data_IF_829473175459
#
_entry.id   IF_829473175459
#
_cell.length_a   1.000
_cell.length_b   1.000
_cell.length_c   1.000
_cell.angle_alpha   90.00
_cell.angle_beta   90.00
_cell.angle_gamma   90.00
#
_symmetry.space_group_name_H-M   'P 1'
#
loop_
_entity.id
_entity.type
_entity.pdbx_description
1 polymer ?
#
# COMPACT_ATOMS: atom_id res chain seq x y z
N UNK A 1 -41.93 21.52 20.53
CA UNK A 1 -40.47 21.53 20.58
C UNK A 1 -39.67 20.37 20.62
N UNK A 2 -39.14 19.86 20.01
CA UNK A 2 -37.97 18.92 19.27
C UNK A 2 -37.33 18.21 20.34
N UNK A 3 -38.12 16.68 20.45
CA UNK A 3 -36.89 15.59 21.44
C UNK A 3 -36.64 14.81 20.20
N UNK A 4 -36.07 15.43 19.04
CA UNK A 4 -35.05 15.36 18.28
C UNK A 4 -33.83 14.48 18.32
N UNK A 5 -32.90 15.03 19.55
CA UNK A 5 -31.44 15.26 19.40
C UNK A 5 -30.52 13.91 20.04
N UNK A 6 -31.31 12.82 20.29
CA UNK A 6 -30.94 11.38 20.63
C UNK A 6 -31.50 10.94 19.74
N UNK A 7 -29.98 10.02 19.23
CA UNK A 7 -29.61 9.11 18.64
C UNK A 7 -29.62 8.74 16.87
N UNK A 8 -28.77 9.82 16.53
CA UNK A 8 -28.38 9.85 15.01
C UNK A 8 -26.78 9.15 15.54
N UNK A 9 -26.51 8.08 16.41
CA UNK A 9 -24.92 7.26 16.32
C UNK A 9 -25.06 6.91 14.94
N UNK A 10 -24.44 7.57 14.03
CA UNK A 10 -24.10 7.12 12.61
C UNK A 10 -23.25 5.60 12.91
N UNK A 11 -23.62 4.46 12.09
CA UNK A 11 -22.68 3.34 12.23
C UNK A 11 -21.39 3.91 11.60
N UNK A 12 -20.43 4.78 12.40
CA UNK A 12 -19.24 5.16 12.05
C UNK A 12 -18.73 3.28 12.47
N UNK A 13 -17.84 2.75 11.47
CA UNK A 13 -17.01 1.53 11.90
C UNK A 13 -15.91 2.36 12.75
N UNK A 14 -15.94 1.05 14.10
CA UNK A 14 -15.36 1.19 14.77
C UNK A 14 -13.96 0.79 14.53
N UNK A 15 -13.54 1.92 15.33
CA UNK A 15 -11.33 1.87 14.99
C UNK A 15 -11.16 0.62 15.13
N UNK A 16 -11.18 -0.08 15.40
CA UNK A 16 -11.09 -2.15 16.27
C UNK A 16 -11.18 -2.91 15.02
N UNK A 17 -12.13 -2.76 14.22
CA UNK A 17 -12.81 -3.33 12.68
C UNK A 17 -11.72 -2.36 11.69
N UNK A 18 -11.43 -1.30 11.79
CA UNK A 18 -10.73 -1.08 10.83
C UNK A 18 -9.32 -1.36 11.08
N UNK A 19 -8.52 -1.18 12.30
CA UNK A 19 -7.15 -2.04 12.29
C UNK A 19 -7.33 -3.57 11.97
N UNK A 20 -8.28 -4.46 12.23
CA UNK A 20 -8.04 -5.27 11.93
C UNK A 20 -8.32 -5.34 10.17
N UNK A 21 -8.97 -4.61 9.56
CA UNK A 21 -8.98 -4.43 8.14
C UNK A 21 -7.20 -4.14 7.33
N UNK A 22 -7.05 -3.06 8.07
CA UNK A 22 -5.50 -2.71 8.13
C UNK A 22 -4.36 -3.94 8.12
N UNK A 23 -4.51 -4.40 9.39
CA UNK A 23 -3.76 -5.44 9.51
C UNK A 23 -3.70 -6.57 9.13
N UNK A 24 -4.74 -7.08 8.63
CA UNK A 24 -5.24 -8.59 7.25
C UNK A 24 -4.69 -7.96 5.99
N UNK A 25 -5.47 -6.69 5.70
CA UNK A 25 -5.22 -6.37 3.92
C UNK A 25 -3.70 -5.94 3.80
N UNK A 26 -2.53 -5.56 5.25
CA UNK A 26 -1.29 -5.24 4.75
C UNK A 26 -0.46 -6.82 4.82
N UNK A 27 -1.13 -7.49 5.54
CA UNK A 27 -0.22 -8.85 5.09
C UNK A 27 -0.77 -9.44 4.19
N UNK A 28 -2.08 -9.81 3.77
CA UNK A 28 -2.04 -10.54 2.50
C UNK A 28 -1.61 -10.08 1.03
N UNK A 29 -1.33 -8.51 1.19
CA UNK A 29 0.03 -7.90 0.17
C UNK A 29 1.12 -8.20 0.56
N UNK A 30 1.55 -8.58 1.63
CA UNK A 30 3.22 -8.89 1.92
C UNK A 30 3.46 -10.10 1.94
N UNK A 31 2.17 -11.39 1.78
CA UNK A 31 2.22 -12.03 1.30
C UNK A 31 2.37 -12.55 -0.29
N UNK A 32 1.12 -12.43 -0.90
CA UNK A 32 0.90 -12.27 -2.03
C UNK A 32 1.78 -11.51 -3.29
N UNK A 33 2.44 -10.40 -2.70
CA UNK A 33 3.19 -9.73 -3.97
C UNK A 33 4.46 -10.41 -4.11
N UNK A 34 5.15 -11.06 -3.13
CA UNK A 34 6.67 -11.36 -2.90
C UNK A 34 6.26 -12.72 -3.39
N UNK A 35 5.08 -13.32 -3.43
CA UNK A 35 5.08 -15.02 -3.99
C UNK A 35 4.14 -14.55 -5.29
N UNK A 36 3.56 -13.84 -5.44
CA UNK A 36 3.68 -13.37 -7.11
C UNK A 36 4.96 -13.32 -8.33
N UNK A 37 5.67 -12.11 -7.56
CA UNK A 37 6.41 -11.89 -7.88
C UNK A 37 7.93 -12.91 -7.89
N UNK A 38 8.60 -13.18 -6.77
CA UNK A 38 9.54 -13.86 -6.64
C UNK A 38 9.17 -15.59 -6.20
N UNK A 39 8.02 -15.73 -6.49
CA UNK A 39 7.60 -16.93 -6.22
C UNK A 39 7.02 -17.84 -7.58
N UNK A 40 6.57 -16.71 -8.34
CA UNK A 40 6.20 -17.27 -9.34
C UNK A 40 6.51 -16.65 -11.06
N UNK A 41 6.39 -15.38 -11.01
CA UNK A 41 7.01 -14.87 -12.19
C UNK A 41 9.00 -14.88 -12.53
N UNK A 42 9.35 -14.62 -11.89
CA UNK A 42 10.98 -14.24 -11.70
C UNK A 42 11.24 -15.79 -12.17
N UNK A 43 10.72 -17.12 -11.80
CA UNK A 43 11.44 -17.89 -11.89
C UNK A 43 11.09 -18.60 -13.39
N UNK A 44 9.78 -17.80 -14.10
CA UNK A 44 9.54 -18.46 -15.12
C UNK A 44 10.07 -17.85 -16.32
N UNK A 45 11.35 -16.14 -15.93
CA UNK A 45 11.75 -15.94 -16.97
C UNK A 45 13.10 -16.02 -16.76
N UNK A 46 13.81 -16.28 -17.61
CA UNK A 46 15.41 -16.10 -18.71
C UNK A 46 15.73 -15.32 -19.21
N UNK A 47 16.35 -14.31 -18.84
CA UNK A 47 16.51 -12.79 -19.43
C UNK A 47 17.33 -13.29 -20.86
N UNK A 48 18.09 -14.28 -20.81
CA UNK A 48 18.88 -14.82 -21.55
C UNK A 48 18.57 -15.35 -22.50
N UNK A 49 17.00 -16.00 -22.88
CA UNK A 49 16.60 -17.02 -23.53
C UNK A 49 15.24 -16.86 -23.47
N UNK A 50 14.78 -16.02 -24.32
CA UNK A 50 13.29 -15.84 -24.83
C UNK A 50 12.63 -17.03 -25.36
N UNK A 51 13.12 -18.03 -25.74
CA UNK A 51 12.38 -19.34 -26.05
C UNK A 51 12.06 -20.16 -25.03
N UNK A 52 13.07 -20.21 -24.38
CA UNK A 52 12.77 -20.97 -22.64
C UNK A 52 11.98 -20.30 -22.07
N UNK A 53 11.72 -19.38 -22.08
CA UNK A 53 10.78 -18.16 -21.02
C UNK A 53 9.36 -18.08 -21.60
N UNK A 54 9.04 -18.48 -23.10
CA UNK A 54 7.75 -18.73 -23.49
C UNK A 54 7.42 -20.47 -23.48
N UNK A 55 8.75 -21.76 -23.68
CA UNK A 55 8.17 -22.87 -22.84
C UNK A 55 7.86 -22.98 -21.20
N UNK A 56 8.52 -22.08 -20.54
CA UNK A 56 8.12 -21.89 -19.10
C UNK A 56 7.23 -21.51 -18.50
N UNK A 57 6.30 -20.12 -19.12
CA UNK A 57 5.23 -19.41 -19.36
C UNK A 57 3.93 -20.73 -19.12
N UNK A 58 4.29 -21.44 -20.57
CA UNK A 58 3.03 -22.47 -21.14
C UNK A 58 3.09 -23.68 -20.39
N UNK A 59 4.21 -24.36 -20.11
CA UNK A 59 4.50 -25.25 -19.23
C UNK A 59 3.34 -24.66 -18.10
N UNK A 60 3.66 -23.73 -17.34
CA UNK A 60 3.02 -23.19 -15.92
C UNK A 60 2.01 -21.78 -15.92
N UNK A 61 1.30 -22.37 -16.98
CA UNK A 61 0.28 -21.37 -17.57
C UNK A 61 -1.34 -21.04 -16.32
N UNK A 62 -0.98 -22.28 -15.52
CA UNK A 62 -1.83 -22.32 -14.45
C UNK A 62 -1.75 -21.32 -13.37
N UNK A 63 -0.19 -21.44 -12.93
CA UNK A 63 0.49 -20.80 -12.08
C UNK A 63 0.63 -19.20 -12.08
N UNK A 64 0.69 -18.47 -14.02
CA UNK A 64 1.23 -17.66 -13.96
C UNK A 64 -0.19 -17.07 -14.17
N UNK A 65 -1.02 -17.01 -14.35
CA UNK A 65 -2.72 -16.58 -14.16
C UNK A 65 -2.88 -16.71 -13.17
N UNK A 66 -2.72 -17.40 -12.18
CA UNK A 66 -2.94 -17.29 -10.73
C UNK A 66 -2.02 -16.38 -9.72
N UNK A 67 -0.79 -15.80 -10.48
CA UNK A 67 0.22 -14.76 -10.30
C UNK A 67 -0.31 -13.43 -10.47
N UNK A 68 -1.17 -13.40 -11.84
CA UNK A 68 -1.97 -12.32 -12.35
C UNK A 68 -3.10 -12.08 -11.76
N UNK A 69 -3.80 -12.87 -10.85
CA UNK A 69 -5.12 -12.73 -10.16
C UNK A 69 -4.44 -12.40 -8.65
N UNK A 70 -3.55 -12.81 -8.58
CA UNK A 70 -2.77 -12.30 -6.90
C UNK A 70 -2.18 -10.93 -7.06
N UNK A 71 -1.93 -10.44 -8.05
CA UNK A 71 -1.64 -8.30 -8.21
C UNK A 71 -3.05 -8.38 -8.02
N UNK A 72 -4.08 -8.50 -8.86
CA UNK A 72 -5.29 -7.99 -9.19
C UNK A 72 -5.55 -7.85 -7.43
N UNK A 73 -6.29 -8.84 -6.87
CA UNK A 73 -6.13 -8.92 -5.45
C UNK A 73 -5.26 -8.01 -4.52
N UNK A 74 -3.96 -7.62 -4.80
CA UNK A 74 -2.96 -6.70 -4.24
C UNK A 74 -3.60 -5.60 -4.44
N UNK A 75 -3.72 -5.32 -5.80
CA UNK A 75 -4.19 -4.13 -6.34
C UNK A 75 -5.64 -3.67 -5.35
N UNK A 76 -6.77 -4.54 -4.95
CA UNK A 76 -7.76 -4.53 -4.53
C UNK A 76 -7.90 -3.80 -2.97
N UNK A 77 -6.75 -4.56 -2.63
CA UNK A 77 -6.66 -4.61 -1.05
C UNK A 77 -5.50 -3.17 -1.17
N UNK A 78 -4.83 -2.45 -1.84
CA UNK A 78 -4.45 -1.33 -2.23
C UNK A 78 -5.33 -0.07 -1.72
N UNK A 79 -6.38 -0.18 -3.10
CA UNK A 79 -8.08 0.83 -2.73
C UNK A 79 -8.65 0.65 -1.29
N UNK A 80 -8.60 -0.82 -0.46
CA UNK A 80 -8.82 -0.93 0.58
C UNK A 80 -8.14 -0.25 1.75
N UNK A 81 -7.20 -0.57 1.46
CA UNK A 81 -5.66 0.34 2.46
C UNK A 81 -5.94 1.36 2.55
N UNK A 82 -6.01 2.27 1.05
CA UNK A 82 -6.04 3.51 1.26
C UNK A 82 -7.20 4.62 2.09
N UNK A 83 -8.39 4.09 1.90
CA UNK A 83 -9.37 4.29 2.96
C UNK A 83 -9.19 3.87 4.44
N UNK A 84 -8.75 2.39 4.83
CA UNK A 84 -8.78 2.28 6.31
C UNK A 84 -7.56 3.35 6.87
N UNK A 85 -6.69 3.03 6.16
CA UNK A 85 -5.06 4.38 6.54
C UNK A 85 -5.64 5.33 7.21
N UNK A 86 -6.26 6.02 5.92
CA UNK A 86 -7.04 7.49 5.74
C UNK A 86 -7.63 7.59 7.17
N UNK A 87 -9.04 6.76 7.48
CA UNK A 87 -9.70 6.57 8.64
C UNK A 87 -9.41 6.47 9.92
N UNK A 88 -8.36 5.97 10.34
CA UNK A 88 -7.33 5.86 11.34
C UNK A 88 -6.13 6.80 11.71
N UNK A 89 -5.85 7.40 10.92
CA UNK A 89 -4.70 8.83 10.61
C UNK A 89 -5.22 9.86 10.54
N UNK A 90 -6.79 10.04 9.87
CA UNK A 90 -6.85 11.40 10.06
C UNK A 90 -7.56 11.83 11.60
N UNK A 91 -7.01 11.65 12.57
CA UNK A 91 -7.35 12.55 13.93
C UNK A 91 -6.42 13.12 13.85
N UNK A 92 -4.79 12.59 13.56
CA UNK A 92 -3.63 13.16 13.94
C UNK A 92 -3.36 14.12 12.64
N UNK A 93 -4.01 14.09 11.54
CA UNK A 93 -4.03 15.31 10.65
C UNK A 93 -5.19 14.63 9.21
N UNK A 94 -5.75 15.59 9.16
CA UNK A 94 -6.62 15.34 8.04
C UNK A 94 -6.30 14.88 6.86
N UNK A 95 -5.63 16.97 6.44
CA UNK A 95 -4.79 17.07 5.47
C UNK A 95 -3.99 16.03 4.66
N UNK A 96 -2.74 15.68 5.48
CA UNK A 96 -1.67 14.69 5.51
C UNK A 96 -2.31 13.43 4.91
N UNK A 97 -2.85 13.31 6.19
CA UNK A 97 -3.73 11.64 5.78
C UNK A 97 -4.74 11.36 4.26
N UNK A 98 -5.46 12.62 3.83
CA UNK A 98 -5.88 12.43 2.86
C UNK A 98 -4.64 12.27 1.34
N UNK A 99 -3.71 13.26 1.63
CA UNK A 99 -2.33 13.12 0.89
C UNK A 99 -1.92 11.55 0.59
N UNK A 100 -1.91 11.04 1.84
CA UNK A 100 -1.40 9.62 2.30
C UNK A 100 -2.33 8.44 1.31
N UNK A 101 -3.38 9.09 1.34
CA UNK A 101 -4.49 7.92 0.73
C UNK A 101 -4.43 8.11 -0.46
N UNK A 102 -4.41 9.67 -0.95
CA UNK A 102 -3.98 9.51 -2.80
C UNK A 102 -3.15 9.27 -3.02
N UNK A 103 -2.09 9.32 -2.65
CA UNK A 103 -0.47 8.41 -3.56
C UNK A 103 -1.00 7.12 -3.17
N UNK A 104 -1.70 6.27 -2.25
CA UNK A 104 -1.39 4.58 -2.24
C UNK A 104 -2.70 4.61 -3.66
N UNK A 105 -3.75 5.16 -3.69
CA UNK A 105 -5.17 5.13 -4.95
C UNK A 105 -3.80 5.35 -6.48
N UNK A 106 -3.43 6.59 -6.44
CA UNK A 106 -2.31 6.47 -7.51
C UNK A 106 -1.50 5.47 -7.93
N UNK A 107 -0.58 5.00 -6.98
CA UNK A 107 -0.09 4.02 -6.83
C UNK A 107 -0.60 2.71 -7.43
N UNK A 108 -1.96 1.94 -6.73
CA UNK A 108 -2.66 1.29 -7.09
C UNK A 108 -3.52 1.37 -8.84
N UNK A 109 -3.74 2.51 -9.18
CA UNK A 109 -4.17 3.05 -10.72
C UNK A 109 -3.15 2.64 -11.48
N UNK A 110 -1.96 3.57 -10.95
CA UNK A 110 -0.67 3.28 -11.99
C UNK A 110 -0.05 2.04 -12.22
N UNK A 111 -0.37 0.60 -11.07
CA UNK A 111 0.00 -0.31 -11.34
C UNK A 111 -0.61 -1.70 -12.14
N UNK A 112 -2.02 -0.93 -12.73
CA UNK A 112 -3.01 -1.44 -13.50
C UNK A 112 -2.58 -1.37 -15.18
N UNK A 113 -1.99 -0.56 -15.91
CA UNK A 113 -1.37 -1.36 -16.94
C UNK A 113 0.29 -2.10 -17.13
N UNK A 114 0.98 -2.22 -15.83
CA UNK A 114 2.19 -3.01 -15.73
C UNK A 114 1.06 -4.28 -15.62
N UNK A 115 -0.22 -4.63 -14.90
CA UNK A 115 -0.56 -5.96 -14.58
C UNK A 115 -1.17 -5.96 -16.17
N UNK A 116 -1.62 -5.42 -17.27
CA UNK A 116 -2.49 -5.24 -18.51
C UNK A 116 -1.13 -5.92 -19.02
N UNK A 117 0.15 -5.60 -18.58
CA UNK A 117 1.70 -6.50 -19.84
C UNK A 117 1.45 -7.86 -19.59
N UNK A 118 1.39 -8.13 -18.11
CA UNK A 118 0.98 -9.71 -17.87
C UNK A 118 0.08 -10.21 -18.37
N UNK A 119 -1.24 -9.97 -18.56
CA UNK A 119 -2.91 -10.00 -18.90
C UNK A 119 -2.27 -10.67 -20.53
N UNK A 120 -1.47 -9.29 -20.88
CA UNK A 120 -1.59 -9.49 -22.62
C UNK A 120 -0.37 -10.76 -22.84
N UNK A 121 0.57 -11.25 -22.48
CA UNK A 121 1.07 -12.19 -22.34
C UNK A 121 0.29 -13.24 -21.86
N UNK A 122 -0.47 -14.01 -21.12
CA UNK A 122 -1.34 -14.88 -20.98
C UNK A 122 -2.57 -15.50 -22.26
N UNK A 123 -2.68 -13.77 -22.58
CA UNK A 123 -3.90 -14.23 -23.77
C UNK A 123 -3.16 -14.27 -25.07
N UNK A 124 -1.85 -13.73 -25.04
CA UNK A 124 -1.35 -13.82 -26.61
C UNK A 124 -0.71 -15.49 -26.42
N UNK A 125 -0.24 -16.01 -25.83
CA UNK A 125 0.40 -17.54 -25.30
C UNK A 125 -0.98 -18.31 -25.32
N UNK A 126 -1.81 -17.85 -25.07
CA UNK A 126 -3.43 -18.68 -24.66
C UNK A 126 -4.25 -18.67 -26.25
N UNK A 127 -3.97 -17.51 -27.12
CA UNK A 127 -4.54 -17.50 -28.39
C UNK A 127 -4.30 -18.75 -29.39
N UNK A 128 -4.86 -18.82 -30.38
CA UNK A 128 -4.69 -19.19 -31.93
C UNK A 128 -3.59 -18.23 -32.85
N UNK A 129 -3.68 -17.18 -32.27
CA UNK A 129 -2.94 -16.04 -32.90
C UNK A 129 -1.33 -16.39 -32.78
N UNK A 130 -1.15 -16.79 -31.26
CA UNK A 130 0.41 -16.99 -31.06
C UNK A 130 0.90 -18.01 -32.29
N UNK A 131 0.15 -19.08 -32.94
CA UNK A 131 1.05 -19.98 -33.94
C UNK A 131 0.55 -19.60 -35.20
N UNK A 132 -0.16 -18.22 -35.57
CA UNK A 132 0.14 -17.69 -36.66
C UNK A 132 1.37 -16.81 -37.02
N UNK A 133 2.11 -16.22 -35.51
CA UNK A 133 2.98 -15.57 -36.07
C UNK A 133 4.18 -16.07 -35.93
N UNK A 134 5.66 -15.38 -36.40
CA UNK A 134 6.45 -16.01 -36.02
C UNK A 134 6.78 -16.09 -35.00
N UNK A 135 7.33 -17.23 -34.02
CA UNK A 135 7.95 -17.44 -32.56
C UNK A 135 9.10 -16.12 -32.34
N UNK A 136 9.76 -15.74 -33.23
CA UNK A 136 10.33 -14.87 -32.72
C UNK A 136 9.76 -13.09 -32.44
N UNK A 137 8.71 -13.06 -32.92
CA UNK A 137 7.73 -12.14 -32.99
C UNK A 137 7.32 -12.48 -31.80
N UNK A 138 6.88 -13.55 -31.60
CA UNK A 138 5.75 -14.28 -29.85
C UNK A 138 6.99 -13.81 -28.94
N UNK A 139 8.08 -14.51 -29.12
CA UNK A 139 9.06 -14.15 -28.15
C UNK A 139 9.32 -13.00 -27.70
N UNK A 140 9.77 -11.86 -28.76
CA UNK A 140 10.37 -10.49 -28.22
C UNK A 140 9.15 -9.81 -27.65
N UNK A 141 7.83 -10.02 -28.12
CA UNK A 141 6.39 -9.48 -27.43
C UNK A 141 6.38 -9.89 -26.28
N UNK A 142 6.58 -11.17 -25.98
CA UNK A 142 6.39 -11.65 -24.41
C UNK A 142 7.48 -11.01 -23.66
N UNK A 143 8.68 -11.02 -23.93
CA UNK A 143 10.09 -10.39 -23.13
C UNK A 143 9.77 -9.06 -23.19
N UNK A 144 9.34 -8.08 -23.92
CA UNK A 144 8.86 -6.90 -24.09
C UNK A 144 8.08 -6.64 -23.27
N UNK A 145 6.65 -6.90 -23.06
CA UNK A 145 5.67 -7.36 -21.81
C UNK A 145 6.13 -7.05 -20.44
N UNK A 146 7.02 -8.36 -20.38
CA UNK A 146 7.82 -8.90 -19.16
C UNK A 146 8.84 -7.66 -18.34
N UNK A 147 9.11 -7.19 -19.50
CA UNK A 147 10.36 -5.77 -19.12
C UNK A 147 9.22 -4.85 -18.63
N UNK A 148 7.70 -4.42 -19.70
CA UNK A 148 6.76 -3.31 -19.36
C UNK A 148 6.50 -3.91 -17.81
N UNK A 149 6.65 -4.76 -17.53
CA UNK A 149 6.29 -5.02 -16.11
C UNK A 149 6.60 -4.60 -15.13
N UNK A 150 8.00 -5.16 -15.62
CA UNK A 150 8.89 -4.63 -14.36
C UNK A 150 9.37 -3.00 -14.36
N UNK A 151 9.11 -2.43 -15.33
CA UNK A 151 9.62 -1.01 -15.05
C UNK A 151 8.14 -0.38 -14.47
N UNK A 152 7.19 -0.70 -14.81
CA UNK A 152 5.62 -0.34 -14.18
C UNK A 152 6.28 -0.33 -12.51
N UNK A 153 6.11 -1.72 -12.40
CA UNK A 153 6.15 -2.43 -11.15
C UNK A 153 7.17 -1.32 -10.33
N UNK A 154 8.58 -1.15 -10.74
CA UNK A 154 9.82 0.01 -10.04
C UNK A 154 9.11 1.61 -9.82
N UNK A 155 8.28 1.78 -10.80
CA UNK A 155 7.93 3.10 -10.94
C UNK A 155 6.71 3.40 -9.96
N UNK A 156 5.88 2.17 -9.64
CA UNK A 156 4.87 2.55 -8.90
C UNK A 156 4.98 2.47 -7.53
N UNK A 157 6.24 1.54 -7.39
CA UNK A 157 7.60 1.82 -5.59
C UNK A 157 7.82 2.88 -5.47
N UNK A 158 8.20 3.81 -6.50
CA UNK A 158 8.52 5.32 -6.29
C UNK A 158 7.34 6.27 -5.52
N UNK A 159 6.35 5.76 -5.77
CA UNK A 159 4.82 6.41 -5.59
C UNK A 159 4.39 5.85 -4.23
N UNK A 160 4.24 4.48 -3.59
CA UNK A 160 4.51 3.67 -2.61
C UNK A 160 5.58 4.66 -1.43
N UNK A 161 6.64 4.82 -2.06
CA UNK A 161 7.74 4.88 -1.06
C UNK A 161 7.31 6.76 -0.71
N UNK A 162 6.86 7.87 -1.46
CA UNK A 162 6.19 8.92 -0.76
C UNK A 162 5.11 8.47 0.24
N UNK A 163 4.03 7.52 -0.62
CA UNK A 163 3.40 7.14 1.09
C UNK A 163 3.45 6.68 1.67
N UNK A 164 4.64 5.75 1.82
CA UNK A 164 5.33 5.49 3.45
C UNK A 164 6.02 6.75 4.24
N UNK A 165 6.62 7.54 3.66
CA UNK A 165 7.26 8.66 4.13
C UNK A 165 6.11 9.53 4.91
N UNK A 166 4.79 9.71 4.24
CA UNK A 166 3.57 10.29 5.06
C UNK A 166 3.04 9.56 6.08
N UNK A 167 2.61 7.84 5.69
CA UNK A 167 2.07 7.28 6.75
C UNK A 167 3.29 7.47 7.49
N UNK A 168 4.51 7.10 7.81
CA UNK A 168 5.60 7.06 8.89
C UNK A 168 5.51 8.12 9.75
N UNK A 169 5.80 9.62 8.85
CA UNK A 169 5.55 10.53 9.67
C UNK A 169 3.92 10.87 10.56
N UNK A 170 2.63 10.56 10.29
CA UNK A 170 1.35 10.46 10.79
C UNK A 170 1.86 9.49 11.90
N UNK A 171 2.15 8.10 11.96
CA UNK A 171 2.72 7.10 13.01
C UNK A 171 3.33 7.61 14.09
N UNK A 172 4.50 8.63 13.58
CA UNK A 172 5.32 9.15 14.63
C UNK A 172 5.17 10.25 15.27
N UNK A 173 3.64 11.10 14.97
CA UNK A 173 3.23 11.68 15.71
C UNK A 173 1.80 11.31 16.07
N UNK A 174 1.55 10.01 15.93
CA UNK A 174 0.21 9.84 16.50
C UNK A 174 0.66 9.33 17.95
N UNK A 175 -0.34 9.72 19.08
CA UNK A 175 -0.64 8.98 20.11
C UNK A 175 -0.59 7.52 20.46
N UNK A 176 -1.32 6.65 19.05
CA UNK A 176 -1.80 5.29 19.21
C UNK A 176 -0.93 4.72 18.49
N UNK A 177 0.60 5.18 18.22
CA UNK A 177 1.74 4.00 17.68
C UNK A 177 2.76 4.84 18.64
N UNK A 178 3.95 4.06 18.44
CA UNK A 178 5.26 4.39 19.45
C UNK A 178 5.91 4.68 18.06
N UNK A 179 6.64 5.98 18.58
CA UNK A 179 7.23 6.90 17.58
C UNK A 179 8.33 5.99 16.81
N UNK A 180 8.71 5.53 16.86
CA UNK A 180 10.16 4.75 16.86
C UNK A 180 9.66 3.77 15.32
N UNK A 181 8.15 3.17 15.69
CA UNK A 181 7.90 2.61 14.41
C UNK A 181 7.26 3.69 13.22
N UNK A 182 6.78 4.69 13.36
CA UNK A 182 7.14 5.79 12.19
C UNK A 182 8.17 6.16 11.84
N UNK A 183 9.49 5.97 12.52
CA UNK A 183 10.87 6.33 11.79
C UNK A 183 11.23 5.03 10.99
N UNK A 184 11.02 3.93 11.48
CA UNK A 184 11.60 2.48 10.52
C UNK A 184 10.61 2.46 9.30
N UNK A 185 9.19 2.82 9.37
CA UNK A 185 8.41 3.02 8.01
C UNK A 185 8.91 4.24 7.10
N UNK A 186 9.29 5.16 7.63
CA UNK A 186 9.99 6.40 7.12
C UNK A 186 11.03 6.16 6.39
N UNK A 187 12.11 5.32 6.82
CA UNK A 187 13.23 4.71 6.57
C UNK A 187 12.03 3.55 5.44
N UNK A 188 11.94 2.97 5.72
CA UNK A 188 11.28 2.22 4.60
C UNK A 188 10.88 2.44 3.46
N UNK A 189 10.05 3.77 3.37
CA UNK A 189 9.62 4.55 2.42
C UNK A 189 11.27 5.34 1.80
N UNK A 190 11.78 5.90 2.08
CA UNK A 190 13.29 5.98 1.50
C UNK A 190 14.27 4.65 0.61
N UNK A 191 13.83 4.04 1.39
CA UNK A 191 14.32 2.02 0.58
C UNK A 191 13.85 2.35 -0.45
N UNK A 192 12.40 2.52 -0.72
CA UNK A 192 11.89 2.22 -2.22
C UNK A 192 12.11 3.36 -3.01
N UNK A 193 11.93 4.81 -2.46
CA UNK A 193 12.95 5.79 -3.58
C UNK A 193 14.42 5.31 -3.81
N UNK A 194 15.27 5.24 -3.29
CA UNK A 194 16.46 4.56 -3.57
C UNK A 194 16.89 3.62 -4.24
N UNK A 195 15.67 2.82 -4.16
CA UNK A 195 15.33 1.67 -5.37
C UNK A 195 15.23 2.55 -6.72
N UNK A 196 13.80 3.01 -6.33
CA UNK A 196 13.64 3.70 -8.04
C UNK A 196 14.48 4.50 -8.69
N UNK A 197 15.00 5.43 -7.77
CA UNK A 197 15.75 6.62 -8.56
C UNK A 197 17.52 5.74 -8.80
N UNK A 198 17.82 4.91 -8.26
CA UNK A 198 18.92 4.10 -8.38
C UNK A 198 19.05 3.32 -10.31
N UNK A 199 17.64 2.58 -10.03
CA UNK A 199 17.35 1.92 -11.21
C UNK A 199 17.39 2.97 -12.43
N UNK A 200 17.16 4.41 -12.48
CA UNK A 200 16.97 4.99 -13.31
C UNK A 200 18.36 6.34 -13.54
N UNK A 201 19.39 6.32 -12.60
CA UNK A 201 20.19 7.11 -12.84
C UNK A 201 21.92 6.00 -12.82
N UNK A 202 21.52 5.03 -12.51
CA UNK A 202 22.75 3.89 -11.88
C UNK A 202 22.44 2.63 -11.87
N UNK A 203 21.56 1.97 -13.69
CA UNK A 203 21.11 0.94 -14.28
C UNK A 203 22.07 -0.56 -14.00
N UNK A 204 23.23 -0.40 -13.86
CA UNK A 204 23.83 -1.17 -13.47
C UNK A 204 24.56 -2.05 -12.00
N UNK A 205 23.72 -1.13 -11.13
CA UNK A 205 23.81 -1.27 -9.68
C UNK A 205 22.67 -2.13 -9.57
N UNK A 206 23.24 -3.36 -8.90
CA UNK A 206 22.86 -4.18 -8.91
C UNK A 206 22.43 -4.61 -7.28
N UNK A 207 21.73 -3.21 -6.13
CA UNK A 207 21.56 -3.24 -5.00
C UNK A 207 20.25 -3.08 -5.11
N UNK A 208 19.59 -3.96 -3.78
CA UNK A 208 18.31 -3.12 -3.72
C UNK A 208 17.83 -2.89 -2.24
N UNK A 209 17.92 -1.65 -1.99
CA UNK A 209 17.84 -1.13 -0.72
C UNK A 209 16.82 -1.61 0.15
N UNK A 210 15.50 -1.32 -0.52
CA UNK A 210 14.07 -2.28 0.17
C UNK A 210 14.67 -3.68 0.97
N UNK A 211 15.20 -4.11 0.49
CA UNK A 211 15.22 -5.69 1.17
C UNK A 211 16.01 -5.24 2.59
N UNK A 212 16.34 -4.50 3.24
CA UNK A 212 17.24 -4.01 4.13
C UNK A 212 16.16 -3.01 5.16
N UNK A 213 15.78 -2.38 4.53
CA UNK A 213 14.71 -1.20 5.01
C UNK A 213 13.22 -1.26 5.64
N UNK A 214 12.78 -2.54 4.68
CA UNK A 214 11.29 -2.87 5.01
C UNK A 214 10.47 -3.12 6.49
N UNK A 215 11.38 -3.35 7.44
CA UNK A 215 11.28 -3.65 8.81
C UNK A 215 10.33 -3.22 9.17
N UNK A 216 9.86 -1.39 9.26
CA UNK A 216 8.91 -0.78 9.54
C UNK A 216 7.77 -1.19 9.07
N UNK A 217 7.31 -1.23 7.82
CA UNK A 217 6.30 -2.01 7.21
C UNK A 217 5.65 -3.21 7.82
N UNK A 218 6.63 -4.52 8.01
CA UNK A 218 6.05 -5.58 8.98
C UNK A 218 6.06 -5.04 10.47
N UNK A 219 6.70 -4.61 11.11
CA UNK A 219 6.03 -4.15 12.33
C UNK A 219 4.76 -3.27 12.85
N UNK A 220 4.53 -2.53 11.39
CA UNK A 220 2.95 -1.69 10.99
C UNK A 220 2.04 -2.84 11.26
N UNK A 221 2.24 -3.50 10.44
CA UNK A 221 0.95 -4.85 10.40
C UNK A 221 1.08 -5.33 12.11
N UNK A 222 2.13 -5.66 12.78
CA UNK A 222 1.71 -6.12 14.03
C UNK A 222 1.25 -5.13 15.13
N UNK A 223 1.53 -3.50 14.57
CA UNK A 223 0.62 -2.52 15.70
C UNK A 223 -0.26 -2.26 15.46
N UNK A 224 -1.19 -2.43 14.06
CA UNK A 224 -2.59 -2.54 14.09
C UNK A 224 -3.49 -3.93 14.45
N UNK A 225 -2.51 -4.82 14.21
CA UNK A 225 -3.14 -6.35 14.66
C UNK A 225 -3.25 -6.17 16.33
N UNK A 226 -2.03 -5.72 16.96
CA UNK A 226 -1.93 -4.95 18.51
C UNK A 226 -3.17 -4.03 18.60
N UNK A 227 -3.28 -3.12 18.10
CA UNK A 227 -4.62 -2.14 18.00
C UNK A 227 -5.92 -2.68 18.01
N UNK A 228 -6.16 -3.22 16.85
CA UNK A 228 -7.30 -4.22 16.56
C UNK A 228 -8.44 -4.75 18.19
N UNK A 229 -7.04 -5.22 19.12
CA UNK A 229 -7.01 -6.07 20.44
C UNK A 229 -7.37 -4.98 20.96
N UNK A 230 -6.61 -4.21 21.35
CA UNK A 230 -6.53 -3.91 22.89
C UNK A 230 -7.12 -2.91 22.82
N UNK A 231 -7.77 -2.31 21.48
CA UNK A 231 -8.27 -0.70 20.96
C UNK A 231 -7.66 0.27 20.85
N UNK A 232 -8.55 1.45 20.71
CA UNK A 232 -7.71 3.09 20.71
C UNK A 232 -7.83 3.86 22.21
N UNK A 233 -7.06 4.48 22.06
CA UNK A 233 -7.34 5.44 23.07
C UNK A 233 -7.98 6.60 22.72
N UNK A 234 -9.26 6.94 23.94
CA UNK A 234 -10.13 7.89 23.10
C UNK A 234 -9.26 9.51 23.71
N UNK A 235 -9.23 10.21 22.60
CA UNK A 235 -8.87 11.99 23.12
C UNK A 235 -9.95 12.03 23.84
N UNK A 236 -9.02 12.94 25.17
CA UNK A 236 -10.00 13.78 25.94
C UNK A 236 -11.05 14.71 25.45
N UNK A 237 -12.06 14.45 25.47
CA UNK A 237 -13.44 15.51 24.69
C UNK A 237 -12.95 16.56 25.75
N UNK A 238 -12.60 17.44 24.43
CA UNK A 238 -12.57 19.13 24.87
C UNK A 238 -13.81 19.91 24.74
N UNK A 239 -14.80 19.34 24.93
CA UNK A 239 -16.17 19.67 25.51
C UNK A 239 -16.53 19.30 27.03
N UNK A 240 -15.61 18.46 26.73
CA UNK A 240 -16.00 18.23 28.72
C UNK A 240 -14.73 19.24 29.75
N UNK A 241 -14.07 19.92 29.40
CA UNK A 241 -13.13 20.94 29.84
C UNK A 241 -14.36 21.90 31.48
N UNK A 242 -13.84 21.09 32.73
CA UNK A 242 -14.63 21.34 33.80
C UNK A 242 -14.93 23.19 33.60
N UNK A 243 -16.12 23.76 34.23
CA UNK A 243 -16.59 25.23 33.89
C UNK A 243 -15.14 26.06 34.65
N UNK A 244 -14.60 27.03 33.78
CA UNK A 244 -13.42 27.55 34.71
C UNK A 244 -14.14 28.41 35.54
N UNK A 245 -12.89 28.61 36.43
CA UNK A 245 -13.41 29.30 37.97
C UNK A 245 -14.13 30.86 37.64
N UNK A 246 -15.47 30.38 37.98
CA UNK A 246 -16.67 31.39 37.23
C UNK A 246 -15.94 32.79 37.82
N UNK A 247 -15.83 34.23 37.20
CA UNK A 247 -15.42 35.13 37.00
C UNK A 247 -16.25 35.91 38.47
N UNK A 248 -15.21 36.10 39.33
CA UNK A 248 -15.77 36.45 40.87
C UNK A 248 -16.60 37.84 40.02
N UNK A 249 -18.08 38.11 40.74
CA UNK A 249 -18.66 39.24 39.82
C UNK A 249 -18.16 40.39 40.79
N UNK A 250 -17.44 41.47 40.39
CA UNK A 250 -17.11 42.81 40.25
C UNK A 250 -18.27 43.41 41.40
N UNK A 251 -18.28 43.83 42.97
CA UNK A 251 -19.56 44.78 43.59
C UNK A 251 -19.33 46.13 42.79
N UNK A 252 -20.28 46.75 43.01
CA UNK A 252 -19.95 48.07 42.60
C UNK A 252 -19.76 48.81 43.96
N UNK A 253 -18.86 49.12 43.96
CA UNK A 253 -18.08 50.63 44.95
C UNK A 253 -19.31 52.00 44.94
N UNK A 254 -19.73 52.04 45.86
CA UNK A 254 -20.81 52.72 46.53
C UNK A 254 -20.02 53.89 46.67
N UNK A 255 -20.89 55.46 45.81
CA UNK A 255 -20.62 56.61 45.72
C UNK A 255 -20.80 57.54 46.96
#
# INVERSE_FOLDING_TARGET
MDNFSTNARKADISQRVLALIAGLGLLGMAVLAPLALFGILNPLVDTSNPTATVANFLESEGTFRLAIAAWLVVTFLDVLMAWALYVILRPVNATLAMLVGWLRLAAAAAFLPALANLLDVAQLLGSPAASALPAAVVEAQVMASVASFHNGWDLVLAVFGLHLLGVGALVYKSIQFPRFLGVLVVIAGVGYLADTFTRILVPDLDFTFSLFTFVGEALLIVAFWYRAIKGFVEEPDSHQAPPGPAAAQAAPVAS
#
